data_IF_571853098347
#
_entry.id   IF_571853098347
#
_cell.length_a   1.000
_cell.length_b   1.000
_cell.length_c   1.000
_cell.angle_alpha   90.00
_cell.angle_beta   90.00
_cell.angle_gamma   90.00
#
_symmetry.space_group_name_H-M   'P 1'
#
loop_
_entity.id
_entity.type
_entity.pdbx_description
1 polymer ?
#
# COMPACT_ATOMS: atom_id res chain seq x y z
N UNK A 1 0.35 -9.24 17.71
CA UNK A 1 0.11 -8.93 16.47
C UNK A 1 -0.43 -7.57 16.68
N UNK A 2 -1.28 -7.00 16.88
CA UNK A 2 -2.00 -5.70 17.08
C UNK A 2 -0.53 -4.31 16.54
N UNK A 3 0.49 -4.38 17.11
CA UNK A 3 1.75 -3.78 17.15
C UNK A 3 2.38 -3.59 15.67
N UNK A 4 2.13 -5.33 15.13
CA UNK A 4 2.95 -5.90 13.96
C UNK A 4 2.16 -5.20 12.92
N UNK A 5 0.58 -4.98 12.79
CA UNK A 5 -0.09 -4.63 11.84
C UNK A 5 -0.03 -3.50 11.74
N UNK A 6 -0.11 -2.55 12.91
CA UNK A 6 0.26 -0.96 12.66
C UNK A 6 2.18 -0.55 12.34
N UNK A 7 3.06 -1.44 12.29
CA UNK A 7 4.18 -1.24 11.82
C UNK A 7 4.29 -1.37 10.09
N UNK A 8 3.58 -3.06 10.32
CA UNK A 8 4.49 -3.73 9.40
C UNK A 8 3.62 -3.60 8.08
N UNK A 9 2.35 -3.97 8.38
CA UNK A 9 1.33 -4.03 7.47
C UNK A 9 0.37 -3.22 6.97
N UNK A 10 1.16 -1.39 7.70
CA UNK A 10 0.37 -0.38 7.34
C UNK A 10 1.76 1.20 7.33
N UNK A 11 2.57 1.31 8.41
CA UNK A 11 3.03 2.67 8.49
C UNK A 11 4.27 1.99 7.65
N UNK A 12 4.72 0.69 7.34
CA UNK A 12 6.00 0.38 6.69
C UNK A 12 5.79 0.29 5.16
N UNK A 13 4.54 0.01 4.50
CA UNK A 13 4.09 0.05 3.52
C UNK A 13 4.12 1.98 3.13
N UNK A 14 4.37 2.79 3.20
CA UNK A 14 4.06 4.12 3.15
C UNK A 14 5.43 4.45 2.38
N UNK A 15 6.69 3.59 2.31
CA UNK A 15 7.95 3.96 1.74
C UNK A 15 7.95 4.05 0.47
N UNK A 16 7.00 3.22 -0.45
CA UNK A 16 7.44 2.81 -1.63
C UNK A 16 6.13 2.52 -2.26
N UNK A 17 5.63 2.90 -3.51
CA UNK A 17 3.79 2.68 -4.14
C UNK A 17 3.82 1.08 -3.94
N UNK A 18 4.52 0.64 -3.93
CA UNK A 18 4.52 -0.98 -3.84
C UNK A 18 3.70 -1.83 -2.78
N UNK A 19 4.40 -1.25 -1.33
CA UNK A 19 4.42 -1.05 -0.35
C UNK A 19 2.97 -1.44 0.57
N UNK A 20 2.10 -0.11 -0.06
CA UNK A 20 0.88 0.46 0.04
C UNK A 20 -0.14 0.38 -0.88
N UNK A 21 -1.69 -0.35 -1.40
CA UNK A 21 -2.15 -0.30 -2.40
C UNK A 21 -2.70 1.17 -2.87
N UNK A 22 -2.84 2.29 -1.47
CA UNK A 22 -3.01 3.44 -1.77
C UNK A 22 -1.74 4.06 -2.54
N UNK A 23 -1.09 4.43 -1.74
CA UNK A 23 0.89 4.88 -2.74
C UNK A 23 0.68 4.21 -4.47
N UNK A 24 0.17 3.28 -4.68
CA UNK A 24 0.31 2.59 -6.08
C UNK A 24 -0.73 3.58 -6.85
N UNK A 25 -1.62 3.45 -6.59
CA UNK A 25 -3.14 4.30 -7.01
C UNK A 25 -2.49 5.95 -6.96
N UNK A 26 -1.37 6.49 -6.40
CA UNK A 26 -1.25 7.42 -6.52
C UNK A 26 0.08 7.72 -7.47
N UNK A 27 0.38 6.89 -7.40
CA UNK A 27 2.05 6.29 -8.47
C UNK A 27 1.35 6.24 -9.75
N UNK A 28 0.25 5.52 -10.16
CA UNK A 28 -0.70 5.52 -11.30
C UNK A 28 -1.71 6.58 -11.73
N UNK A 29 -1.42 7.62 -10.97
CA UNK A 29 -2.25 8.77 -11.34
C UNK A 29 -1.02 10.09 -11.40
N UNK A 30 0.23 9.45 -11.33
CA UNK A 30 1.10 10.52 -11.80
C UNK A 30 2.00 10.85 -10.95
N UNK A 31 2.02 10.11 -9.24
CA UNK A 31 3.18 10.90 -8.31
C UNK A 31 3.97 9.93 -8.52
N UNK A 32 5.44 10.84 -8.58
CA UNK A 32 6.87 10.09 -8.90
C UNK A 32 6.90 9.24 -7.92
N UNK A 33 7.53 7.88 -8.35
CA UNK A 33 7.68 7.09 -7.53
C UNK A 33 8.10 7.32 -5.94
N UNK A 34 9.54 7.96 -5.90
CA UNK A 34 10.66 7.79 -4.55
C UNK A 34 9.87 9.11 -4.18
N UNK A 35 8.85 9.66 -4.99
CA UNK A 35 8.12 10.65 -3.78
C UNK A 35 7.15 10.35 -2.52
N UNK A 36 7.36 9.17 -2.10
CA UNK A 36 6.84 8.38 -0.94
C UNK A 36 7.77 8.42 0.32
N UNK A 37 9.33 8.64 -0.21
CA UNK A 37 10.25 8.88 0.39
C UNK A 37 10.52 9.99 1.70
N UNK A 38 9.50 10.92 1.21
CA UNK A 38 9.62 12.52 1.69
C UNK A 38 8.55 11.60 2.90
N UNK A 39 7.84 10.83 3.31
CA UNK A 39 7.29 10.35 4.30
C UNK A 39 7.85 9.84 5.48
N UNK A 40 9.22 9.47 5.26
CA UNK A 40 10.36 9.08 5.92
C UNK A 40 10.17 9.63 7.34
N UNK A 41 10.55 11.11 7.46
CA UNK A 41 10.87 11.43 8.60
C UNK A 41 9.60 11.10 9.57
N UNK A 42 8.19 11.25 9.27
CA UNK A 42 7.30 11.28 10.04
C UNK A 42 6.44 9.91 10.04
N UNK A 43 6.99 8.78 9.37
CA UNK A 43 6.85 7.44 9.61
C UNK A 43 8.32 6.97 10.51
N UNK A 44 9.39 7.40 10.52
CA UNK A 44 9.88 7.51 12.01
C UNK A 44 9.62 8.00 12.79
N UNK A 45 9.11 8.95 13.29
CA UNK A 45 8.69 9.82 14.64
C UNK A 45 7.43 9.06 15.05
N UNK A 46 6.56 8.76 14.13
CA UNK A 46 5.67 7.50 14.54
C UNK A 46 6.12 6.21 14.92
N UNK A 47 6.98 5.60 14.17
CA UNK A 47 7.33 4.42 14.40
C UNK A 47 8.25 4.38 16.28
N UNK A 48 8.65 5.64 16.47
CA UNK A 48 9.26 5.55 17.30
C UNK A 48 8.76 5.88 18.72
N UNK A 49 6.86 6.28 18.28
CA UNK A 49 6.27 7.10 19.60
C UNK A 49 5.46 5.16 20.10
N UNK A 50 5.16 4.64 18.41
CA UNK A 50 4.74 3.27 18.69
C UNK A 50 5.34 2.20 19.57
N UNK A 51 6.81 2.18 19.32
CA UNK A 51 7.61 1.37 19.49
C UNK A 51 7.87 1.85 21.17
N UNK A 52 7.50 2.76 21.62
CA UNK A 52 7.72 3.39 22.63
C UNK A 52 6.58 2.63 23.78
N UNK A 53 5.63 3.18 23.02
CA UNK A 53 3.94 2.66 23.59
C UNK A 53 4.09 0.79 23.68
N UNK A 54 4.30 0.48 22.45
CA UNK A 54 4.69 -1.13 23.20
C UNK A 54 5.86 -1.47 23.96
N UNK A 55 7.07 -1.02 23.89
CA UNK A 55 7.68 -1.16 25.25
C UNK A 55 7.44 -1.51 26.17
N UNK A 56 6.79 -0.06 26.85
CA UNK A 56 6.04 0.15 27.95
C UNK A 56 4.67 -1.01 28.60
N UNK A 57 4.08 -1.07 27.68
CA UNK A 57 2.75 -2.02 27.53
C UNK A 57 3.39 -3.69 27.76
N UNK A 58 4.41 -4.02 26.70
CA UNK A 58 4.75 -5.54 26.84
C UNK A 58 5.53 -5.30 28.35
N UNK A 59 6.79 -4.58 28.50
CA UNK A 59 7.22 -4.86 29.74
C UNK A 59 6.34 -4.62 31.40
N UNK A 60 5.24 -4.02 30.89
CA UNK A 60 4.25 -4.18 32.38
C UNK A 60 3.49 -5.69 31.85
N UNK A 61 3.18 -6.06 30.79
CA UNK A 61 2.48 -7.47 30.72
C UNK A 61 3.31 -8.35 31.25
N UNK A 62 5.07 -8.55 31.01
CA UNK A 62 6.06 -9.44 31.43
C UNK A 62 5.56 -9.46 33.28
N UNK A 63 5.96 -8.30 33.49
CA UNK A 63 6.32 -8.14 34.99
C UNK A 63 4.73 -8.89 35.55
N UNK A 64 3.70 -8.46 35.14
CA UNK A 64 2.49 -9.38 35.86
C UNK A 64 2.49 -10.77 35.39
N UNK A 65 3.23 -11.17 34.56
CA UNK A 65 3.12 -12.76 33.85
C UNK A 65 4.37 -13.45 34.99
N UNK A 66 5.20 -12.57 35.50
CA UNK A 66 6.25 -13.08 36.65
C UNK A 66 6.03 -12.86 37.34
N UNK A 67 5.14 -12.19 38.14
CA UNK A 67 4.25 -12.04 39.51
C UNK A 67 2.81 -13.02 39.82
N UNK A 68 2.94 -13.50 38.45
CA UNK A 68 1.70 -14.93 38.30
C UNK A 68 2.29 -16.14 38.21
N UNK A 69 3.98 -16.52 38.71
CA UNK A 69 4.55 -18.12 38.60
C UNK A 69 4.70 -18.00 37.08
N UNK A 70 4.66 -17.45 35.87
CA UNK A 70 4.67 -17.64 34.85
C UNK A 70 5.98 -17.36 34.11
N UNK A 71 6.74 -18.45 34.25
CA UNK A 71 8.21 -18.33 33.64
C UNK A 71 8.46 -18.05 32.38
N UNK A 72 8.99 -17.25 31.41
CA UNK A 72 9.08 -17.20 30.18
C UNK A 72 9.79 -18.73 30.12
N UNK A 73 9.27 -19.39 28.84
CA UNK A 73 10.11 -20.72 28.34
C UNK A 73 11.46 -20.34 27.56
N UNK A 74 12.44 -19.85 27.98
CA UNK A 74 14.20 -19.79 27.70
C UNK A 74 14.47 -21.00 26.99
N UNK A 75 13.78 -22.16 27.71
CA UNK A 75 14.56 -23.53 27.19
C UNK A 75 14.57 -23.82 25.17
N UNK A 76 14.04 -23.21 24.53
CA UNK A 76 14.22 -22.86 23.32
C UNK A 76 15.34 -22.86 23.42
N UNK A 77 16.64 -23.39 22.51
CA UNK A 77 17.49 -22.92 21.97
C UNK A 77 17.57 -21.87 20.72
N UNK A 78 17.38 -20.36 20.50
CA UNK A 78 17.00 -19.71 19.91
C UNK A 78 17.01 -20.36 18.24
N UNK A 79 16.12 -21.03 17.52
CA UNK A 79 16.50 -21.36 16.34
C UNK A 79 17.35 -20.53 15.63
N UNK A 80 18.39 -21.20 14.73
CA UNK A 80 19.34 -20.72 14.36
C UNK A 80 18.38 -19.46 12.73
N UNK A 81 18.94 -18.05 13.16
CA UNK A 81 18.05 -17.59 12.05
C UNK A 81 18.44 -17.60 10.88
N UNK A 82 17.73 -18.70 9.96
CA UNK A 82 17.66 -19.14 8.23
C UNK A 82 17.18 -18.58 7.96
N UNK A 83 17.31 -17.50 6.80
CA UNK A 83 16.45 -17.56 5.34
C UNK A 83 16.57 -18.05 4.52
N UNK A 84 15.18 -18.59 4.31
CA UNK A 84 14.98 -20.01 3.28
C UNK A 84 14.86 -19.36 1.92
N UNK A 85 15.08 -19.84 0.99
CA UNK A 85 14.57 -19.11 -0.34
C UNK A 85 15.39 -17.51 -0.44
N UNK A 86 16.28 -17.39 -0.23
CA UNK A 86 16.91 -15.84 -0.37
C UNK A 86 17.05 -15.89 -2.22
N UNK A 87 16.94 -16.75 -2.78
CA UNK A 87 16.76 -16.32 -3.90
C UNK A 87 15.53 -15.55 -4.76
N UNK A 88 14.51 -15.42 -4.01
CA UNK A 88 13.40 -14.82 -4.36
C UNK A 88 13.56 -13.22 -4.31
N UNK A 89 14.33 -12.94 -2.93
CA UNK A 89 14.84 -11.24 -3.88
C UNK A 89 14.81 -11.14 -5.17
N UNK A 90 15.90 -11.97 -6.27
CA UNK A 90 15.61 -11.11 -7.34
C UNK A 90 14.08 -10.94 -8.24
N UNK A 91 13.52 -12.06 -7.51
CA UNK A 91 11.80 -12.02 -8.36
C UNK A 91 11.45 -10.55 -7.22
N UNK A 92 11.72 -10.42 -6.54
CA UNK A 92 10.91 -9.06 -5.45
C UNK A 92 11.26 -8.03 -6.85
N UNK A 93 12.96 -8.33 -6.53
CA UNK A 93 13.69 -6.86 -7.58
C UNK A 93 13.27 -6.64 -8.56
N UNK A 94 12.91 -7.68 -9.62
CA UNK A 94 11.87 -7.92 -10.76
C UNK A 94 10.62 -7.12 -11.08
N UNK A 95 9.93 -7.33 -10.01
CA UNK A 95 8.53 -6.64 -9.56
C UNK A 95 8.64 -5.23 -9.29
N UNK A 96 9.77 -5.08 -8.48
CA UNK A 96 9.77 -3.56 -8.35
C UNK A 96 10.10 -2.70 -9.35
N UNK A 97 10.90 -3.14 -10.36
CA UNK A 97 11.84 -2.46 -11.45
C UNK A 97 10.62 -2.15 -12.71
N UNK A 98 9.58 -3.84 -12.34
CA UNK A 98 8.88 -3.79 -13.66
C UNK A 98 7.66 -2.44 -13.58
N UNK A 99 7.33 -2.17 -12.10
CA UNK A 99 6.37 -0.97 -11.47
C UNK A 99 7.38 0.27 -11.91
N UNK A 100 8.75 0.72 -11.29
CA UNK A 100 8.83 1.62 -12.05
C UNK A 100 9.30 1.71 -13.57
N UNK A 101 9.67 0.80 -14.17
CA UNK A 101 9.75 0.81 -15.24
C UNK A 101 8.33 1.37 -16.24
N UNK A 102 7.04 0.90 -15.90
CA UNK A 102 5.52 0.90 -16.06
C UNK A 102 5.25 2.62 -15.67
N UNK A 103 6.06 2.97 -14.57
CA UNK A 103 5.83 4.60 -14.69
C UNK A 103 6.84 5.56 -15.47
N UNK A 104 7.72 5.43 -15.83
CA UNK A 104 8.46 5.59 -17.13
C UNK A 104 8.83 5.29 -18.16
N UNK A 105 8.09 4.38 -18.60
CA UNK A 105 8.54 4.32 -20.03
C UNK A 105 7.04 4.99 -20.68
N UNK A 106 5.65 5.45 -20.04
CA UNK A 106 4.73 6.04 -20.87
C UNK A 106 5.44 7.56 -21.05
N UNK A 107 6.51 8.53 -20.81
CA UNK A 107 7.39 9.64 -21.26
C UNK A 107 8.51 8.96 -21.85
N UNK A 108 8.37 8.20 -22.44
CA UNK A 108 9.50 7.59 -23.64
C UNK A 108 9.00 7.92 -24.99
N UNK A 109 9.30 8.75 -25.92
CA UNK A 109 8.63 8.79 -26.95
C UNK A 109 8.61 7.62 -28.18
N UNK A 110 9.22 6.53 -27.76
CA UNK A 110 8.61 5.05 -28.20
C UNK A 110 7.39 4.42 -28.12
N UNK A 111 6.90 4.68 -26.98
CA UNK A 111 5.78 4.33 -26.25
C UNK A 111 4.58 5.35 -26.44
N UNK A 112 5.14 6.32 -27.14
CA UNK A 112 3.86 7.99 -27.47
C UNK A 112 3.51 7.82 -29.15
N UNK A 113 2.23 7.98 -28.95
CA UNK A 113 2.03 8.60 -30.38
C UNK A 113 2.00 9.78 -31.01
N UNK A 114 2.16 10.10 -32.41
CA UNK A 114 2.25 11.28 -32.73
C UNK A 114 1.32 12.48 -31.88
N UNK A 115 0.75 12.07 -31.16
CA UNK A 115 -0.28 13.16 -30.52
C UNK A 115 -0.30 13.03 -29.01
N UNK A 116 1.07 12.72 -28.39
CA UNK A 116 1.79 12.34 -27.74
C UNK A 116 0.83 11.69 -26.65
N UNK A 117 -0.11 11.07 -26.91
CA UNK A 117 -0.66 9.27 -25.81
C UNK A 117 0.19 8.60 -26.02
N UNK A 118 0.43 7.28 -24.87
CA UNK A 118 0.73 6.39 -24.65
C UNK A 118 -0.23 5.40 -25.33
N UNK A 119 0.94 4.76 -25.98
CA UNK A 119 0.26 3.48 -27.11
C UNK A 119 0.14 2.61 -25.94
N UNK A 120 -0.80 1.55 -26.89
CA UNK A 120 -1.43 0.57 -26.45
C UNK A 120 -2.35 -0.22 -27.12
N UNK A 121 -2.94 -1.66 -26.43
CA UNK A 121 -4.22 -1.96 -27.10
C UNK A 121 -5.36 -1.55 -26.87
N UNK A 122 -6.05 -1.08 -27.21
CA UNK A 122 -7.60 -1.11 -26.99
C UNK A 122 -8.35 -1.75 -27.35
N UNK A 123 -9.25 -2.38 -26.20
CA UNK A 123 -9.57 -3.64 -25.51
C UNK A 123 -11.18 -3.14 -25.61
N UNK A 124 -11.89 -2.29 -25.29
CA UNK A 124 -13.06 -1.71 -25.11
C UNK A 124 -13.62 -0.41 -25.35
N UNK A 125 -14.09 0.14 -26.17
CA UNK A 125 -14.41 1.55 -25.54
C UNK A 125 -13.49 2.37 -26.20
N UNK A 126 -13.47 3.19 -24.82
CA UNK A 126 -12.29 4.19 -24.25
C UNK A 126 -11.30 3.19 -23.32
N UNK A 127 -11.39 2.15 -22.81
CA UNK A 127 -10.39 1.31 -22.52
C UNK A 127 -8.81 0.87 -23.19
N UNK A 128 -8.30 1.74 -23.18
CA UNK A 128 -6.52 1.06 -23.35
C UNK A 128 -5.52 0.45 -22.80
N UNK A 129 -5.30 -0.82 -23.05
CA UNK A 129 -4.45 -1.36 -21.92
C UNK A 129 -3.30 -1.31 -22.61
N UNK A 130 -2.34 0.02 -22.05
CA UNK A 130 -0.83 0.32 -22.55
C UNK A 130 0.15 -0.52 -22.77
N UNK A 131 1.13 -0.47 -23.88
CA UNK A 131 2.13 -1.28 -23.50
C UNK A 131 3.33 -1.08 -22.81
N UNK A 132 3.40 -0.21 -21.89
CA UNK A 132 4.19 0.21 -20.74
C UNK A 132 3.17 -1.16 -19.38
N UNK A 133 2.01 -1.13 -19.39
CA UNK A 133 1.31 -1.93 -18.39
C UNK A 133 1.43 -3.46 -18.97
N UNK A 134 1.47 -3.76 -20.35
CA UNK A 134 1.79 -5.18 -20.86
C UNK A 134 3.00 -5.62 -19.89
N UNK A 135 3.94 -4.96 -20.48
CA UNK A 135 5.35 -5.04 -19.79
C UNK A 135 5.55 -5.29 -18.35
N UNK A 136 4.99 -4.78 -17.63
CA UNK A 136 4.60 -4.74 -16.34
C UNK A 136 4.16 -6.08 -15.84
N UNK A 137 2.68 -6.24 -16.72
CA UNK A 137 1.93 -7.85 -15.92
C UNK A 137 2.59 -8.56 -16.32
N UNK A 138 3.81 -9.10 -17.77
CA UNK A 138 4.32 -9.90 -18.26
C UNK A 138 5.47 -10.33 -17.00
N UNK A 139 6.10 -9.21 -16.76
CA UNK A 139 7.14 -9.12 -16.01
C UNK A 139 7.16 -9.95 -14.52
N UNK A 140 5.90 -9.38 -14.01
CA UNK A 140 5.18 -9.65 -12.73
C UNK A 140 4.70 -11.17 -12.37
N UNK A 141 4.05 -11.35 -13.87
CA UNK A 141 3.81 -12.66 -13.96
C UNK A 141 5.05 -13.78 -14.46
N UNK A 142 5.82 -13.74 -14.96
CA UNK A 142 7.21 -14.50 -15.31
C UNK A 142 7.74 -14.22 -13.69
N UNK A 143 7.93 -13.34 -12.80
CA UNK A 143 8.66 -13.14 -11.66
C UNK A 143 7.77 -14.47 -10.33
N UNK A 144 6.40 -14.39 -10.55
CA UNK A 144 5.58 -15.01 -10.19
C UNK A 144 6.03 -16.81 -10.17
N UNK A 145 6.14 -16.83 -11.69
CA UNK A 145 5.76 -18.67 -11.92
C UNK A 145 7.47 -18.82 -11.83
N UNK A 146 8.41 -18.04 -12.24
CA UNK A 146 9.78 -18.24 -11.63
C UNK A 146 9.79 -18.80 -10.22
N UNK A 147 9.42 -17.84 -9.06
CA UNK A 147 9.32 -17.58 -7.92
C UNK A 147 8.68 -19.29 -7.40
N UNK A 148 7.55 -19.63 -7.98
CA UNK A 148 6.75 -20.34 -7.84
C UNK A 148 7.56 -21.81 -8.37
N UNK A 149 8.33 -21.91 -9.36
CA UNK A 149 8.79 -23.42 -9.92
C UNK A 149 10.25 -23.41 -9.01
N UNK A 150 11.01 -22.35 -8.84
CA UNK A 150 12.23 -22.54 -8.44
C UNK A 150 12.37 -22.61 -6.90
N UNK A 151 11.21 -22.13 -5.89
CA UNK A 151 11.24 -22.25 -4.85
C UNK A 151 10.49 -23.83 -4.61
N UNK A 152 11.63 -24.24 -3.15
CA UNK A 152 11.57 -26.24 -2.76
C UNK A 152 9.78 -26.05 -2.22
N UNK A 153 9.14 -26.92 -2.46
CA UNK A 153 7.82 -26.67 -1.77
C UNK A 153 7.77 -26.95 -0.28
N UNK A 154 8.89 -27.48 0.02
CA UNK A 154 8.78 -27.39 1.70
C UNK A 154 8.80 -26.02 2.51
N UNK A 155 9.77 -24.90 1.78
CA UNK A 155 9.89 -24.00 2.18
C UNK A 155 7.76 -23.30 2.35
N UNK A 156 7.30 -23.91 1.19
CA UNK A 156 5.88 -23.51 1.07
C UNK A 156 5.19 -23.67 2.05
N UNK A 157 5.18 -25.04 2.07
CA UNK A 157 4.90 -26.13 3.08
C UNK A 157 5.06 -25.51 4.55
N UNK A 158 6.04 -25.43 4.98
CA UNK A 158 6.37 -24.50 6.28
C UNK A 158 5.96 -23.82 6.51
N UNK A 159 5.70 -22.98 5.38
CA UNK A 159 4.92 -21.93 5.93
C UNK A 159 3.41 -21.36 5.67
N UNK A 160 3.13 -22.42 5.16
CA UNK A 160 1.69 -22.87 5.41
C UNK A 160 1.13 -21.91 4.48
N UNK A 161 1.42 -22.04 2.95
CA UNK A 161 1.47 -20.99 1.89
C UNK A 161 0.36 -22.14 1.43
N UNK A 162 -1.26 -20.40 1.10
CA UNK A 162 -2.27 -21.18 0.45
C UNK A 162 -2.65 -20.13 -0.86
N UNK A 163 -3.49 -20.36 -1.65
CA UNK A 163 -3.93 -19.21 -2.88
C UNK A 163 -5.03 -18.57 -2.18
N UNK A 164 -5.51 -18.97 -0.61
CA UNK A 164 -7.07 -18.29 -0.09
C UNK A 164 -6.90 -16.85 0.12
N UNK A 165 -5.70 -16.48 0.90
CA UNK A 165 -5.51 -15.22 0.90
C UNK A 165 -5.26 -13.87 -0.43
N UNK A 166 -5.12 -14.73 -1.55
CA UNK A 166 -4.68 -13.99 -3.13
C UNK A 166 -6.00 -13.63 -3.18
N UNK A 167 -6.38 -15.16 -3.20
CA UNK A 167 -8.16 -14.82 -3.90
C UNK A 167 -9.12 -13.81 -3.41
N UNK A 168 -9.10 -14.33 -1.81
CA UNK A 168 -10.01 -13.00 -1.11
C UNK A 168 -9.64 -11.41 -1.51
N UNK A 169 -8.08 -11.31 -1.22
CA UNK A 169 -7.70 -10.00 -1.72
C UNK A 169 -8.21 -9.41 -3.24
N UNK A 170 -8.29 -10.41 -4.17
CA UNK A 170 -8.43 -10.49 -5.13
C UNK A 170 -10.00 -10.08 -5.76
N UNK A 171 -10.76 -10.82 -5.42
CA UNK A 171 -12.26 -10.42 -5.09
C UNK A 171 -12.62 -9.29 -4.62
N UNK A 172 -11.80 -8.96 -3.27
CA UNK A 172 -12.23 -7.63 -2.66
C UNK A 172 -11.59 -6.19 -3.62
N UNK A 173 -10.94 -6.16 -4.41
CA UNK A 173 -10.26 -5.40 -4.88
C UNK A 173 -11.41 -5.08 -6.06
N UNK A 174 -11.59 -6.68 -6.78
CA UNK A 174 -12.47 -5.72 -8.21
C UNK A 174 -13.98 -5.95 -7.48
N UNK A 175 -14.23 -5.81 -6.30
CA UNK A 175 -15.66 -4.88 -5.57
C UNK A 175 -15.45 -3.85 -5.42
N UNK A 176 -14.39 -3.87 -4.64
CA UNK A 176 -13.73 -1.69 -4.26
C UNK A 176 -13.77 -1.12 -5.42
N UNK A 177 -13.06 -1.59 -6.76
CA UNK A 177 -13.13 -1.17 -7.84
C UNK A 177 -14.02 -0.59 -8.80
N UNK A 178 -15.47 -1.22 -8.44
CA UNK A 178 -16.19 -1.28 -9.43
C UNK A 178 -17.62 -0.30 -8.49
N UNK A 179 -17.22 -0.89 -7.17
CA UNK A 179 -18.64 0.06 -6.25
C UNK A 179 -17.86 1.74 -6.01
N UNK A 180 -16.32 1.76 -6.06
CA UNK A 180 -15.80 3.27 -5.75
C UNK A 180 -16.24 3.98 -7.23
N UNK A 181 -16.39 3.59 -8.35
CA UNK A 181 -16.65 4.47 -9.78
C UNK A 181 -17.94 5.51 -9.11
N UNK A 182 -18.83 5.61 -9.07
CA UNK A 182 -19.88 6.81 -8.51
C UNK A 182 -19.49 7.46 -7.43
N UNK A 183 -18.52 7.05 -6.24
CA UNK A 183 -18.00 7.74 -5.51
C UNK A 183 -17.50 9.24 -5.59
N UNK A 184 -16.22 8.01 -6.53
CA UNK A 184 -15.30 9.13 -7.43
C UNK A 184 -16.10 10.13 -8.13
N UNK A 185 -16.97 9.88 -8.96
CA UNK A 185 -17.57 10.85 -9.83
C UNK A 185 -18.30 12.01 -8.85
N UNK A 186 -18.73 11.41 -8.08
CA UNK A 186 -19.50 12.20 -7.01
C UNK A 186 -18.94 13.61 -6.22
N UNK A 187 -17.84 12.96 -5.98
CA UNK A 187 -16.40 13.83 -5.29
C UNK A 187 -15.56 14.95 -6.27
N UNK A 188 -15.59 14.35 -7.48
CA UNK A 188 -15.44 14.75 -8.59
C UNK A 188 -15.97 16.18 -8.66
N UNK A 189 -17.36 16.40 -8.76
CA UNK A 189 -18.46 17.27 -8.60
C UNK A 189 -18.82 18.09 -7.51
N UNK A 190 -18.87 17.37 -6.05
CA UNK A 190 -19.03 18.29 -4.90
C UNK A 190 -17.62 18.39 -3.88
N UNK A 191 -16.63 17.83 -4.69
CA UNK A 191 -14.95 17.96 -3.96
C UNK A 191 -14.69 19.65 -3.80
N UNK A 192 -14.91 20.60 -4.60
CA UNK A 192 -14.68 21.87 -4.29
C UNK A 192 -15.49 22.43 -3.38
N UNK A 193 -16.53 22.06 -3.08
CA UNK A 193 -17.54 22.34 -1.75
C UNK A 193 -17.71 22.00 -0.51
N UNK A 194 -16.67 21.25 -0.61
CA UNK A 194 -16.45 20.26 0.81
C UNK A 194 -15.71 21.15 2.04
N UNK A 195 -14.91 22.72 1.50
CA UNK A 195 -14.30 23.38 2.67
C UNK A 195 -13.23 22.60 2.85
N UNK A 196 -12.73 21.38 2.50
CA UNK A 196 -11.49 20.67 3.17
C UNK A 196 -10.28 20.90 2.22
N UNK A 197 -10.21 22.03 2.90
CA UNK A 197 -8.46 22.77 1.56
C UNK A 197 -7.03 22.42 2.69
N UNK A 198 -6.93 22.23 3.35
CA UNK A 198 -5.86 22.60 4.88
C UNK A 198 -5.15 21.02 4.89
N UNK A 199 -3.87 20.59 4.85
CA UNK A 199 -3.16 19.66 5.36
C UNK A 199 -3.87 19.00 6.61
N UNK A 200 -4.08 20.00 7.40
CA UNK A 200 -4.41 19.05 8.76
C UNK A 200 -5.99 18.60 8.36
N UNK A 201 -6.77 19.28 7.52
CA UNK A 201 -7.96 18.94 7.39
C UNK A 201 -8.25 17.69 6.58
N UNK A 202 -7.47 17.53 5.23
CA UNK A 202 -6.84 16.28 4.78
C UNK A 202 -6.92 14.99 5.31
N UNK A 203 -6.00 14.94 6.59
CA UNK A 203 -5.15 14.67 6.86
C UNK A 203 -6.57 13.72 7.99
N UNK A 204 -7.16 14.70 8.77
CA UNK A 204 -7.64 13.87 9.99
C UNK A 204 -9.33 13.73 8.85
N UNK A 205 -9.57 14.28 8.00
CA UNK A 205 -10.95 13.49 7.33
C UNK A 205 -10.69 12.02 6.27
N UNK A 206 -9.37 12.13 6.36
CA UNK A 206 -8.53 11.06 5.08
C UNK A 206 -8.75 9.75 6.48
N UNK A 207 -7.87 10.38 7.41
CA UNK A 207 -7.40 9.02 8.10
C UNK A 207 -8.51 8.83 8.97
N UNK A 208 -9.91 9.63 9.12
CA UNK A 208 -11.13 8.95 10.28
C UNK A 208 -11.61 8.12 9.04
N UNK A 209 -11.89 8.37 7.75
CA UNK A 209 -12.61 7.89 6.37
C UNK A 209 -11.72 6.14 6.27
N UNK A 210 -10.23 6.57 6.58
CA UNK A 210 -9.39 4.90 6.32
C UNK A 210 -9.93 4.64 7.17
N UNK A 211 -10.14 4.77 8.76
CA UNK A 211 -10.47 3.60 9.44
C UNK A 211 -11.55 2.38 9.44
N UNK A 212 -13.04 3.25 8.83
CA UNK A 212 -13.75 2.51 8.54
C UNK A 212 -13.82 1.86 7.28
N UNK A 213 -13.36 2.36 6.14
CA UNK A 213 -12.98 2.20 4.95
C UNK A 213 -11.81 1.78 4.48
N UNK A 214 -12.19 0.79 3.44
CA UNK A 214 -10.38 0.25 3.21
C UNK A 214 -9.57 1.72 2.67
N UNK A 215 -8.56 1.90 2.51
CA UNK A 215 -7.66 2.95 2.60
C UNK A 215 -7.46 3.45 1.25
N UNK A 216 -7.85 2.50 0.40
CA UNK A 216 -7.30 2.68 -1.40
C UNK A 216 -8.47 3.54 -1.58
N UNK A 217 -9.96 3.38 -1.65
CA UNK A 217 -10.77 4.13 -2.30
C UNK A 217 -10.88 5.72 -0.83
N UNK A 218 -10.40 5.59 -0.14
CA UNK A 218 -10.53 6.33 0.62
C UNK A 218 -9.19 7.52 -0.11
N UNK A 219 -8.17 6.97 -0.07
CA UNK A 219 -7.03 8.27 -0.49
C UNK A 219 -7.49 8.35 -2.01
N UNK A 220 -8.15 8.31 -2.59
CA UNK A 220 -8.27 8.06 -4.02
C UNK A 220 -9.44 9.43 -4.47
N UNK A 221 -10.26 9.40 -3.43
CA UNK A 221 -11.17 10.51 -3.21
C UNK A 221 -10.89 11.37 -2.82
N UNK A 222 -9.58 11.33 -1.79
CA UNK A 222 -9.39 12.61 -1.02
C UNK A 222 -8.21 12.88 -2.33
N UNK A 223 -7.35 12.75 -2.87
CA UNK A 223 -6.84 12.69 -4.00
C UNK A 223 -7.36 13.77 -4.99
N UNK A 224 -8.36 12.86 -5.36
CA UNK A 224 -9.26 13.87 -6.58
C UNK A 224 -10.12 14.92 -5.89
N UNK A 225 -10.13 14.75 -4.39
CA UNK A 225 -10.95 16.35 -4.16
C UNK A 225 -9.61 17.12 -3.92
N UNK A 226 -8.46 16.89 -3.66
CA UNK A 226 -7.21 17.66 -3.50
C UNK A 226 -7.39 18.09 -5.29
N UNK A 227 -7.22 17.19 -6.05
CA UNK A 227 -6.67 17.62 -7.40
C UNK A 227 -7.68 18.97 -7.70
N UNK A 228 -8.68 18.67 -7.63
CA UNK A 228 -9.95 19.55 -7.89
C UNK A 228 -9.91 21.21 -7.33
N UNK A 229 -8.77 21.53 -6.14
CA UNK A 229 -9.09 22.69 -5.80
C UNK A 229 -7.67 23.96 -6.43
N UNK A 230 -7.76 23.40 -7.72
CA UNK A 230 -6.65 24.48 -8.70
C UNK A 230 -5.27 24.52 -8.13
N UNK A 231 -4.96 24.28 -7.00
CA UNK A 231 -3.85 24.37 -6.52
C UNK A 231 -2.52 24.67 -7.80
N UNK A 232 -1.95 25.88 -7.49
CA UNK A 232 -0.74 26.22 -8.86
C UNK A 232 0.71 25.58 -8.40
N UNK A 233 0.86 25.01 -7.01
CA UNK A 233 2.25 24.57 -6.93
C UNK A 233 2.25 23.22 -6.28
N UNK A 234 3.13 21.76 -6.65
CA UNK A 234 2.85 21.04 -6.21
C UNK A 234 3.04 19.73 -6.82
N UNK A 235 2.86 18.43 -6.87
CA UNK A 235 2.55 17.59 -8.15
C UNK A 235 1.34 17.55 -8.87
N UNK A 236 2.27 17.32 -10.46
CA UNK A 236 0.90 17.29 -11.31
C UNK A 236 0.53 16.02 -11.19
N UNK A 237 -0.59 16.21 -10.89
CA UNK A 237 -1.15 14.17 -11.41
C UNK A 237 -2.09 14.24 -12.43
N UNK A 238 -2.90 13.43 -12.60
CA UNK A 238 -3.72 12.98 -13.82
C UNK A 238 -4.97 13.88 -13.11
N UNK A 239 -5.17 13.78 -11.95
CA UNK A 239 -6.66 14.76 -11.27
C UNK A 239 -6.32 15.94 -10.92
N UNK A 240 -4.60 16.60 -11.32
CA UNK A 240 -4.53 18.15 -10.73
C UNK A 240 -3.15 17.88 -10.01
N UNK A 241 -2.78 19.09 -10.02
CA UNK A 241 -2.02 19.88 -9.16
C UNK A 241 -1.73 19.38 -7.68
N UNK A 242 -1.10 19.28 -7.30
CA UNK A 242 -1.68 18.70 -5.36
C UNK A 242 -0.25 19.21 -4.73
N UNK A 243 -0.26 19.69 -3.96
CA UNK A 243 0.80 20.64 -3.30
C UNK A 243 1.53 19.46 -2.27
N UNK A 244 3.07 19.15 -1.85
CA UNK A 244 3.31 18.19 -1.32
C UNK A 244 2.87 18.11 0.24
N UNK A 245 2.44 18.63 1.29
CA UNK A 245 1.97 19.08 2.43
C UNK A 245 0.73 18.51 2.41
N UNK A 246 -0.47 18.79 1.65
CA UNK A 246 -1.76 18.01 1.14
C UNK A 246 -1.27 16.73 1.17
N UNK A 247 -0.52 16.23 -0.27
CA UNK A 247 -0.77 14.81 -0.42
C UNK A 247 0.13 14.10 0.52
N UNK A 248 1.27 14.39 1.69
CA UNK A 248 1.69 13.82 2.63
C UNK A 248 0.61 13.63 3.53
N UNK A 249 -0.02 14.99 3.59
CA UNK A 249 -1.42 14.68 4.72
C UNK A 249 -2.79 13.30 4.23
N UNK A 250 -2.81 13.38 3.01
CA UNK A 250 -3.67 12.21 1.98
C UNK A 250 -2.87 11.10 2.74
N UNK A 251 -2.08 10.84 2.07
CA UNK A 251 -1.29 9.62 2.23
C UNK A 251 -0.93 9.27 3.55
N UNK A 252 -0.83 9.92 4.60
CA UNK A 252 -0.48 9.74 6.27
C UNK A 252 -1.61 9.31 6.81
N UNK A 253 -2.91 10.16 6.31
CA UNK A 253 -4.19 9.88 7.14
C UNK A 253 -4.41 8.19 6.40
N UNK A 254 -4.67 8.34 5.05
CA UNK A 254 -4.92 7.28 4.56
C UNK A 254 -4.47 5.78 4.83
N UNK A 255 -2.98 5.52 4.93
CA UNK A 255 -1.84 4.71 5.41
C UNK A 255 -2.31 4.44 6.61
N UNK A 256 -1.63 5.41 7.86
CA UNK A 256 -1.71 4.70 9.43
C UNK A 256 -2.58 5.24 10.23
N UNK A 257 -3.98 5.73 9.90
CA UNK A 257 -5.14 5.26 10.19
C UNK A 257 -5.67 3.81 9.67
N UNK A 258 -5.62 3.97 8.49
CA UNK A 258 -5.84 2.57 7.88
C UNK A 258 -5.81 1.61 9.29
N UNK A 259 -4.76 1.53 10.01
CA UNK A 259 -4.69 0.29 10.81
C UNK A 259 -5.53 0.11 12.21
N UNK A 260 -6.18 1.67 12.08
CA UNK A 260 -7.35 1.45 13.00
C UNK A 260 -8.21 0.32 13.48
N UNK A 261 -8.68 -0.09 12.36
CA UNK A 261 -9.31 -1.35 12.06
C UNK A 261 -8.90 -2.36 11.10
N UNK A 262 -9.46 -3.72 11.05
CA UNK A 262 -9.28 -4.53 10.43
C UNK A 262 -9.80 -4.65 8.68
N UNK A 263 -10.79 -3.82 8.84
CA UNK A 263 -11.46 -3.37 7.46
C UNK A 263 -10.70 -2.30 7.03
N UNK A 264 -9.97 -1.58 7.59
CA UNK A 264 -9.37 0.21 6.94
C UNK A 264 -8.29 -0.36 5.83
N UNK A 265 -7.90 -1.88 5.94
CA UNK A 265 -6.52 -2.11 5.04
C UNK A 265 -6.77 -3.73 4.85
N UNK A 266 -6.69 -4.25 3.40
CA UNK A 266 -6.68 -5.35 3.33
C UNK A 266 -5.40 -6.47 3.89
N UNK A 267 -4.61 -6.20 4.14
CA UNK A 267 -3.50 -6.57 4.60
C UNK A 267 -3.68 -6.97 5.76
N UNK A 268 -4.23 -6.08 6.78
CA UNK A 268 -4.69 -6.38 8.19
C UNK A 268 -5.44 -7.88 8.51
N UNK A 269 -6.44 -7.99 7.45
CA UNK A 269 -7.23 -9.46 7.97
C UNK A 269 -5.93 -10.50 7.40
N UNK A 270 -4.92 -10.36 6.00
CA UNK A 270 -4.19 -11.34 5.76
C UNK A 270 -3.52 -11.24 6.96
N UNK A 271 -2.84 -10.83 7.80
CA UNK A 271 -1.89 -10.82 8.86
C UNK A 271 -2.68 -11.40 10.09
N UNK A 272 -3.40 -10.71 10.71
CA UNK A 272 -4.78 -11.62 11.55
C UNK A 272 -4.75 -13.03 11.24
N UNK A 273 -5.20 -13.17 10.03
CA UNK A 273 -4.99 -15.19 9.82
C UNK A 273 -4.24 -15.82 9.92
N UNK A 274 -3.18 -15.42 8.72
CA UNK A 274 -1.78 -16.19 9.50
C UNK A 274 -1.70 -15.96 11.17
N UNK A 275 -1.83 -14.91 11.71
CA UNK A 275 -1.57 -15.27 13.42
C UNK A 275 -2.17 -16.19 13.96
N UNK A 276 -3.86 -16.09 13.24
CA UNK A 276 -4.90 -16.61 14.09
C UNK A 276 -4.62 -18.84 13.92
N UNK A 277 -4.03 -19.08 12.66
CA UNK A 277 -3.31 -20.25 12.39
C UNK A 277 -2.18 -20.74 13.05
N UNK A 278 -1.79 -20.05 13.65
CA UNK A 278 -0.32 -20.13 14.33
C UNK A 278 -0.32 -20.32 15.57
#
# INVERSE_FOLDING_TARGET
MVFFIFMVSNMGGCLTPIGDPPLLMGFMRGVPFFWSLHLLPILLFNMVIILSIFYFMDRRAYRKDIARGLKPDISKPGTDFRISGLHNVIFLVMIVAAVILSGTLPNMPMFQDASGNVRGLHIFREVTLTYPAIIEIVIILLAAYLSFKTTDESIRTKNHFTWGAIQEVAVLFVGIFITMQPALMLLKAVGPNLGITKPAEMFWATGALSSFLDNTPTYLVFLTTAGTLAFTNGITTTLGTVPTKVLSAISCGAVFMGANTYIGNAPNFMVKAISDEN
#
